data_IF_118253630104
#
_entry.id   IF_118253630104
#
_cell.length_a   1.000
_cell.length_b   1.000
_cell.length_c   1.000
_cell.angle_alpha   90.00
_cell.angle_beta   90.00
_cell.angle_gamma   90.00
#
_symmetry.space_group_name_H-M   'P 1'
#
loop_
_entity.id
_entity.type
_entity.pdbx_description
1 polymer ?
#
# COMPACT_ATOMS: atom_id res chain seq x y z
N UNK A 1 -41.78 16.29 7.83
CA UNK A 1 -41.92 14.84 6.98
C UNK A 1 -41.03 13.90 7.54
N UNK A 2 -41.83 13.30 8.92
CA UNK A 2 -40.87 12.09 9.06
C UNK A 2 -41.73 11.05 8.65
N UNK A 3 -40.49 10.22 8.35
CA UNK A 3 -40.96 8.48 7.71
C UNK A 3 -40.47 8.13 9.30
N UNK A 4 -40.82 6.80 9.83
CA UNK A 4 -41.01 5.35 10.71
C UNK A 4 -40.94 4.86 9.51
N UNK A 5 -39.43 3.89 9.66
CA UNK A 5 -39.49 2.43 9.39
C UNK A 5 -39.68 1.86 10.50
N UNK A 6 -40.40 0.68 10.29
CA UNK A 6 -40.77 -0.46 11.44
C UNK A 6 -39.48 -1.53 11.09
N UNK A 7 -39.60 -1.80 12.43
CA UNK A 7 -38.73 -3.69 12.96
C UNK A 7 -39.26 -4.29 12.40
N UNK A 8 -38.55 -4.87 11.66
CA UNK A 8 -39.04 -6.40 11.27
C UNK A 8 -38.65 -7.61 11.96
N UNK A 9 -39.07 -8.06 12.81
CA UNK A 9 -38.71 -9.63 13.47
C UNK A 9 -38.61 -10.27 12.83
N UNK A 10 -37.41 -11.34 12.99
CA UNK A 10 -37.16 -13.12 13.28
C UNK A 10 -37.28 -13.70 11.88
N UNK A 11 -36.06 -14.26 11.95
CA UNK A 11 -36.23 -15.84 11.98
C UNK A 11 -34.50 -16.75 12.11
N UNK A 12 -34.61 -17.28 13.29
CA UNK A 12 -33.56 -18.24 13.93
C UNK A 12 -33.89 -19.45 13.06
N UNK A 13 -32.63 -19.45 12.16
CA UNK A 13 -32.19 -21.21 11.91
C UNK A 13 -31.20 -21.73 13.07
N UNK A 14 -32.30 -22.63 13.58
CA UNK A 14 -31.48 -23.32 14.44
C UNK A 14 -31.40 -24.80 13.79
N UNK A 15 -30.00 -25.37 13.43
CA UNK A 15 -29.65 -26.54 12.71
C UNK A 15 -28.92 -27.21 13.17
N UNK A 16 -29.08 -28.31 14.24
CA UNK A 16 -27.82 -28.83 15.16
C UNK A 16 -27.03 -29.87 14.57
N UNK A 17 -25.78 -29.95 15.73
CA UNK A 17 -24.83 -31.41 15.43
C UNK A 17 -24.13 -31.86 14.67
N UNK A 18 -23.46 -32.07 14.37
CA UNK A 18 -22.84 -33.44 14.26
C UNK A 18 -20.60 -33.16 14.47
N UNK A 19 -20.87 -33.62 15.67
CA UNK A 19 -19.29 -33.94 16.03
C UNK A 19 -19.19 -34.93 15.44
N UNK A 20 -17.73 -34.52 14.93
CA UNK A 20 -16.78 -35.89 14.36
C UNK A 20 -15.52 -35.98 15.51
N UNK A 21 -15.29 -36.40 16.22
CA UNK A 21 -13.74 -36.70 16.82
C UNK A 21 -13.14 -37.71 16.22
N UNK A 22 -12.23 -37.42 15.76
CA UNK A 22 -11.01 -37.91 15.54
C UNK A 22 -9.67 -37.39 15.90
N UNK A 23 -9.41 -38.15 17.19
CA UNK A 23 -8.14 -37.74 17.57
C UNK A 23 -6.76 -38.45 16.79
N UNK A 24 -5.53 -38.29 16.69
CA UNK A 24 -4.52 -39.45 16.64
C UNK A 24 -3.43 -37.88 16.23
N UNK A 25 -2.22 -38.53 17.39
CA UNK A 25 -0.82 -37.61 16.90
C UNK A 25 -0.16 -36.41 17.52
N UNK A 26 0.04 -36.27 18.68
CA UNK A 26 0.49 -35.35 19.47
C UNK A 26 1.74 -35.94 19.28
N UNK A 27 3.06 -35.30 18.50
CA UNK A 27 4.68 -35.23 18.86
C UNK A 27 5.09 -34.35 19.49
N UNK A 28 5.39 -34.68 20.84
CA UNK A 28 6.21 -33.86 21.81
C UNK A 28 7.54 -34.00 21.41
N UNK A 29 8.35 -33.69 20.84
CA UNK A 29 9.68 -33.37 20.96
C UNK A 29 10.59 -33.03 21.94
N UNK A 30 10.34 -33.63 23.29
CA UNK A 30 11.09 -33.44 24.67
C UNK A 30 12.94 -33.13 24.26
N UNK A 31 12.96 -32.16 23.67
CA UNK A 31 14.64 -32.03 23.67
C UNK A 31 15.05 -31.93 25.34
N UNK A 32 15.18 -32.58 26.18
CA UNK A 32 15.72 -32.26 27.61
C UNK A 32 17.37 -31.79 27.63
N UNK A 33 17.48 -30.13 27.68
CA UNK A 33 18.71 -29.47 27.96
C UNK A 33 19.22 -28.90 29.38
N UNK A 34 20.17 -29.19 29.88
CA UNK A 34 19.75 -28.82 31.60
C UNK A 34 19.97 -26.89 31.46
N UNK A 35 19.89 -26.58 32.76
CA UNK A 35 19.48 -24.96 33.15
C UNK A 35 21.03 -23.88 32.84
N UNK A 36 20.40 -23.21 33.09
CA UNK A 36 20.92 -21.77 33.33
C UNK A 36 20.08 -20.74 33.88
N UNK A 37 19.30 -20.18 35.14
CA UNK A 37 18.94 -19.21 35.58
C UNK A 37 19.12 -17.94 35.19
N UNK A 38 19.26 -17.61 33.36
CA UNK A 38 19.61 -15.73 32.99
C UNK A 38 18.20 -15.47 32.51
N UNK A 39 17.78 -14.29 33.50
CA UNK A 39 16.24 -13.30 33.46
C UNK A 39 16.90 -12.68 32.16
N UNK A 40 16.79 -12.79 30.75
CA UNK A 40 17.11 -12.33 29.99
C UNK A 40 15.91 -11.59 29.74
N UNK A 41 16.02 -10.38 29.93
CA UNK A 41 15.23 -9.18 29.74
C UNK A 41 14.67 -9.08 28.02
N UNK A 42 14.10 -9.56 27.62
CA UNK A 42 13.21 -9.54 26.43
C UNK A 42 12.76 -7.84 26.12
N UNK A 43 14.16 -7.21 26.51
CA UNK A 43 13.82 -5.61 25.92
C UNK A 43 13.24 -5.85 24.18
N UNK A 44 12.39 -5.40 23.96
CA UNK A 44 11.24 -5.00 23.05
C UNK A 44 12.59 -4.54 21.49
N UNK A 45 12.74 -5.58 21.08
CA UNK A 45 13.33 -5.37 19.57
C UNK A 45 12.17 -4.41 19.23
N UNK A 46 12.23 -3.14 19.05
CA UNK A 46 11.07 -2.31 18.16
C UNK A 46 10.38 -2.81 17.25
N UNK A 47 9.44 -3.46 16.99
CA UNK A 47 8.54 -4.20 16.42
C UNK A 47 8.57 -3.48 15.22
N UNK A 48 9.15 -3.68 13.81
CA UNK A 48 8.66 -3.21 12.53
C UNK A 48 7.46 -2.75 12.19
N UNK A 49 6.44 -2.96 13.23
CA UNK A 49 5.05 -1.89 13.27
C UNK A 49 5.66 -0.57 13.98
N UNK A 50 6.30 -0.19 14.62
CA UNK A 50 6.38 0.53 15.16
C UNK A 50 6.98 1.65 14.35
N UNK A 51 7.01 1.29 13.87
CA UNK A 51 8.17 2.32 12.53
C UNK A 51 6.78 2.80 11.47
N UNK A 52 5.97 2.03 11.12
CA UNK A 52 4.75 2.21 10.53
C UNK A 52 3.48 2.40 11.39
N UNK A 53 3.09 3.16 11.91
CA UNK A 53 1.81 3.45 12.40
C UNK A 53 1.33 4.85 12.42
N UNK A 54 0.12 4.74 12.22
CA UNK A 54 -0.61 6.10 11.63
C UNK A 54 -1.84 5.91 12.22
N UNK A 55 -2.75 6.83 12.83
CA UNK A 55 -4.34 7.38 12.92
C UNK A 55 -4.77 7.95 11.90
N UNK A 56 -5.54 7.55 11.47
CA UNK A 56 -5.99 8.00 10.03
C UNK A 56 -7.71 8.31 10.27
N UNK A 57 -8.00 9.36 10.30
CA UNK A 57 -9.47 10.41 10.75
C UNK A 57 -9.71 10.76 9.02
N UNK A 58 -11.19 10.68 8.67
CA UNK A 58 -11.56 11.16 7.81
C UNK A 58 -13.17 12.25 8.00
N UNK A 59 -12.85 13.65 7.60
CA UNK A 59 -14.01 14.68 7.44
C UNK A 59 -14.67 14.42 6.56
N UNK A 60 -15.71 15.53 6.40
CA UNK A 60 -16.58 15.25 4.87
C UNK A 60 -15.62 15.10 3.58
N UNK A 61 -16.34 14.66 2.86
CA UNK A 61 -15.82 14.90 0.87
C UNK A 61 -14.50 13.68 1.08
N UNK A 62 -14.08 13.28 2.34
CA UNK A 62 -13.20 12.19 2.32
C UNK A 62 -11.93 12.56 2.85
N UNK A 63 -11.86 14.08 3.11
CA UNK A 63 -10.25 14.18 3.49
C UNK A 63 -9.78 13.89 4.53
N UNK A 64 -8.73 13.33 4.28
CA UNK A 64 -8.00 12.26 5.23
C UNK A 64 -6.52 13.31 6.17
N UNK A 65 -7.12 13.15 7.51
CA UNK A 65 -6.44 13.59 8.66
C UNK A 65 -5.09 12.10 9.02
N UNK A 66 -4.32 12.82 8.96
CA UNK A 66 -2.77 11.44 9.18
C UNK A 66 -2.11 12.09 10.33
N UNK A 67 -2.52 11.29 11.68
CA UNK A 67 -1.36 11.56 12.54
C UNK A 67 -0.31 10.18 13.11
N UNK A 68 0.95 11.20 13.34
CA UNK A 68 1.83 9.98 13.68
C UNK A 68 2.69 10.40 14.40
N UNK A 69 4.05 9.24 15.09
CA UNK A 69 5.11 9.67 16.36
C UNK A 69 6.13 10.08 15.11
N UNK A 70 6.17 9.72 14.13
CA UNK A 70 7.42 9.82 13.84
C UNK A 70 7.45 10.04 12.16
N UNK A 71 8.30 10.27 10.85
CA UNK A 71 7.89 10.71 9.75
C UNK A 71 7.74 9.73 8.56
N UNK A 72 8.24 8.12 9.53
CA UNK A 72 7.78 7.19 8.68
C UNK A 72 6.29 6.57 8.54
N UNK A 73 6.24 6.92 9.94
CA UNK A 73 4.10 6.81 10.31
C UNK A 73 3.54 8.12 9.19
N UNK A 74 3.54 8.86 9.57
CA UNK A 74 2.82 9.53 8.77
C UNK A 74 3.11 9.71 7.00
N UNK A 75 4.28 8.89 6.87
CA UNK A 75 4.37 8.59 5.64
C UNK A 75 3.20 7.51 4.91
N UNK A 76 3.14 6.79 5.91
CA UNK A 76 2.58 5.12 6.03
C UNK A 76 1.27 5.72 5.91
N UNK A 77 0.35 6.43 6.81
CA UNK A 77 -0.59 7.01 7.02
C UNK A 77 -1.31 7.82 5.82
N UNK A 78 -0.30 8.44 5.24
CA UNK A 78 -1.17 9.24 4.13
C UNK A 78 -0.79 8.23 2.21
N UNK A 79 0.21 7.17 2.28
CA UNK A 79 0.35 6.49 1.31
C UNK A 79 -1.29 5.51 1.14
N UNK A 80 -1.18 5.13 2.43
CA UNK A 80 -2.37 4.09 2.63
C UNK A 80 -3.77 5.13 2.02
N UNK A 81 -3.99 6.70 2.98
CA UNK A 81 -5.16 7.13 2.36
C UNK A 81 -5.02 7.43 0.93
N UNK A 82 -3.91 8.10 0.54
CA UNK A 82 -3.75 8.21 -1.17
C UNK A 82 -4.40 7.15 -1.85
N UNK A 83 -3.62 6.09 -1.73
CA UNK A 83 -3.95 4.68 -2.42
C UNK A 83 -5.39 4.50 -2.14
N UNK A 84 -6.20 4.54 -1.57
CA UNK A 84 -7.98 4.44 -1.21
C UNK A 84 -8.03 4.97 -2.25
N UNK A 85 -8.15 5.89 -2.51
CA UNK A 85 -8.67 7.28 -2.97
C UNK A 85 -8.16 7.19 -4.82
N UNK A 86 -6.83 7.00 -5.00
CA UNK A 86 -5.95 7.55 -6.36
C UNK A 86 -5.39 6.15 -6.53
N UNK A 87 -5.41 4.84 -6.54
CA UNK A 87 -4.84 3.52 -6.77
C UNK A 87 -4.51 3.45 -8.53
N UNK A 88 -6.04 3.79 -8.99
CA UNK A 88 -5.75 3.42 -10.51
C UNK A 88 -5.00 4.67 -11.46
N UNK A 89 -5.04 5.74 -10.76
CA UNK A 89 -4.69 7.37 -10.75
C UNK A 89 -2.88 7.20 -11.03
N UNK A 90 -2.73 6.85 -9.83
CA UNK A 90 -1.42 6.74 -9.92
C UNK A 90 -0.51 5.41 -9.88
N UNK A 91 -0.98 4.26 -10.21
CA UNK A 91 -0.83 3.46 -11.38
C UNK A 91 -0.49 3.43 -12.62
N UNK A 92 -1.55 4.42 -13.38
CA UNK A 92 -1.25 4.69 -14.90
C UNK A 92 0.21 5.98 -14.68
N UNK A 93 0.24 6.73 -13.33
CA UNK A 93 1.05 7.47 -13.57
C UNK A 93 2.68 7.10 -13.46
N UNK A 94 2.75 5.78 -12.66
CA UNK A 94 4.07 5.05 -12.32
C UNK A 94 4.44 4.14 -13.67
N UNK A 95 3.23 3.50 -14.44
CA UNK A 95 3.84 3.08 -16.03
C UNK A 95 4.56 4.11 -16.69
N UNK A 96 3.73 5.66 -16.67
CA UNK A 96 4.55 6.59 -17.54
C UNK A 96 5.86 6.93 -17.28
N UNK A 97 5.84 7.34 -15.64
CA UNK A 97 7.34 7.47 -15.18
C UNK A 97 8.44 6.56 -15.52
N UNK A 98 7.50 5.47 -15.31
CA UNK A 98 8.92 4.16 -16.18
C UNK A 98 9.24 3.87 -17.05
N UNK A 99 8.61 4.61 -18.13
CA UNK A 99 8.51 4.57 -19.64
C UNK A 99 8.19 3.09 -19.94
N UNK A 100 6.57 2.92 -19.45
CA UNK A 100 6.42 1.29 -20.03
C UNK A 100 4.97 1.75 -20.92
N UNK A 101 4.16 2.82 -21.19
CA UNK A 101 3.23 2.84 -21.52
C UNK A 101 3.02 1.93 -23.11
N UNK A 102 4.24 2.34 -23.91
CA UNK A 102 3.57 1.48 -24.97
C UNK A 102 3.99 -0.34 -24.69
N UNK A 103 4.51 -0.64 -23.69
CA UNK A 103 4.45 -2.17 -23.13
C UNK A 103 2.87 -2.37 -22.72
N UNK A 104 2.17 -1.89 -22.11
CA UNK A 104 0.95 -2.23 -21.49
C UNK A 104 -0.06 -1.44 -21.74
N UNK A 105 -0.15 -0.40 -23.27
CA UNK A 105 -1.28 0.57 -23.85
C UNK A 105 -1.13 0.31 -24.87
N UNK A 106 0.32 -0.19 -25.40
CA UNK A 106 0.27 -0.21 -27.18
C UNK A 106 0.69 0.57 -27.85
N UNK A 107 1.13 0.99 -28.98
CA UNK A 107 1.78 2.22 -29.40
C UNK A 107 0.84 2.78 -30.47
N UNK A 108 -0.39 1.98 -30.66
CA UNK A 108 -1.27 2.14 -32.14
C UNK A 108 -2.40 1.63 -31.60
N UNK A 109 -3.68 2.53 -31.84
CA UNK A 109 -5.14 2.09 -31.77
C UNK A 109 -5.21 1.30 -32.78
N UNK A 110 -6.60 0.56 -33.76
CA UNK A 110 -6.97 0.16 -33.99
C UNK A 110 -7.06 0.45 -35.71
N UNK A 111 -6.90 1.79 -35.86
CA UNK A 111 -7.07 2.45 -37.01
C UNK A 111 -5.69 3.06 -37.05
N UNK A 112 -4.62 2.46 -35.92
CA UNK A 112 -2.93 2.87 -36.99
C UNK A 112 -2.86 4.10 -36.32
N UNK A 113 -3.63 5.17 -35.27
CA UNK A 113 -2.70 6.20 -34.98
C UNK A 113 -2.44 6.16 -33.74
N UNK A 114 -1.30 6.58 -33.32
CA UNK A 114 -0.50 6.79 -32.34
C UNK A 114 -1.35 6.88 -30.99
N UNK A 115 -1.54 6.02 -30.02
CA UNK A 115 -2.11 6.07 -28.55
C UNK A 115 -1.42 7.34 -28.02
N UNK A 116 -2.35 8.48 -27.50
CA UNK A 116 -2.14 9.49 -26.93
C UNK A 116 -2.65 9.40 -24.89
N UNK A 117 -1.79 10.22 -24.73
CA UNK A 117 -2.23 10.80 -23.22
C UNK A 117 -2.05 12.40 -22.79
N UNK A 118 -2.81 12.95 -22.07
CA UNK A 118 -2.49 14.21 -21.52
C UNK A 118 -1.45 14.24 -20.82
N UNK A 119 -0.54 14.12 -21.35
CA UNK A 119 1.18 14.54 -20.53
C UNK A 119 0.68 15.67 -19.31
N UNK A 120 1.76 16.08 -18.65
CA UNK A 120 1.89 16.85 -17.21
C UNK A 120 2.36 18.16 -17.55
N UNK A 121 3.01 18.41 -18.87
CA UNK A 121 2.66 19.70 -19.17
C UNK A 121 1.78 20.41 -20.43
N UNK A 122 0.51 19.77 -20.19
CA UNK A 122 -1.03 19.53 -20.61
C UNK A 122 -1.28 19.38 -22.10
N UNK A 123 0.16 19.11 -22.99
CA UNK A 123 0.22 18.22 -24.16
C UNK A 123 -0.38 16.41 -24.44
N UNK A 124 -1.03 16.82 -25.73
CA UNK A 124 -0.90 15.16 -25.62
C UNK A 124 0.42 15.02 -26.74
N UNK A 125 0.58 13.06 -25.67
CA UNK A 125 2.20 12.72 -26.10
C UNK A 125 1.81 11.32 -26.68
N UNK A 126 2.21 10.95 -27.47
CA UNK A 126 2.20 9.28 -27.70
C UNK A 126 2.89 8.84 -26.77
N UNK A 127 2.62 7.30 -26.77
CA UNK A 127 3.32 6.54 -25.22
C UNK A 127 4.69 6.25 -26.25
N UNK A 128 5.32 6.45 -27.05
CA UNK A 128 6.34 5.76 -27.75
C UNK A 128 7.60 6.96 -27.28
N UNK A 129 7.29 8.06 -28.02
CA UNK A 129 8.04 9.69 -27.57
C UNK A 129 8.08 9.88 -25.69
N UNK A 130 6.89 9.37 -24.93
CA UNK A 130 7.12 9.53 -23.59
C UNK A 130 7.90 8.26 -22.76
N UNK A 131 7.70 7.17 -23.50
CA UNK A 131 8.52 6.20 -23.14
C UNK A 131 10.21 6.37 -22.98
N UNK A 132 10.20 7.12 -24.34
CA UNK A 132 12.12 7.69 -24.49
C UNK A 132 12.32 8.68 -23.32
N UNK A 133 11.26 9.86 -23.48
CA UNK A 133 11.73 10.87 -22.10
C UNK A 133 11.84 9.98 -20.79
N UNK A 134 11.26 9.67 -20.09
CA UNK A 134 11.00 9.26 -19.14
C UNK A 134 12.15 7.95 -18.91
N UNK A 135 12.28 7.18 -20.06
CA UNK A 135 13.73 6.30 -19.51
C UNK A 135 14.73 7.01 -19.77
N UNK A 136 15.06 8.09 -20.55
CA UNK A 136 16.03 9.22 -20.66
C UNK A 136 16.20 9.80 -19.48
N UNK A 137 15.07 10.45 -18.81
CA UNK A 137 15.36 10.98 -17.36
C UNK A 137 15.04 10.89 -16.08
N UNK A 138 14.67 9.56 -16.14
CA UNK A 138 14.07 9.12 -14.41
C UNK A 138 15.04 7.75 -14.10
N UNK A 139 16.29 8.08 -14.77
CA UNK A 139 16.87 6.41 -14.10
C UNK A 139 16.87 6.06 -12.75
N UNK A 140 17.21 5.23 -12.30
CA UNK A 140 17.55 4.56 -11.18
C UNK A 140 18.88 5.37 -10.27
N UNK A 141 19.89 5.57 -11.20
CA UNK A 141 21.20 6.24 -10.91
C UNK A 141 20.54 7.55 -10.50
N UNK A 142 19.22 8.60 -10.98
CA UNK A 142 19.14 9.67 -10.69
C UNK A 142 17.71 9.52 -9.35
N UNK A 143 17.47 8.99 -9.65
CA UNK A 143 16.72 8.43 -8.37
C UNK A 143 17.34 8.23 -7.29
N UNK A 144 18.50 7.39 -7.21
CA UNK A 144 19.57 7.28 -5.94
C UNK A 144 20.42 8.70 -5.51
N UNK A 145 20.62 9.02 -6.65
CA UNK A 145 21.45 10.64 -6.61
C UNK A 145 20.35 11.66 -5.47
N UNK A 146 19.08 11.48 -6.20
CA UNK A 146 18.01 12.58 -5.29
C UNK A 146 17.87 12.16 -3.88
N UNK A 147 17.66 10.68 -3.90
CA UNK A 147 18.03 10.28 -2.35
C UNK A 147 18.69 10.57 -1.51
N UNK A 148 20.21 10.43 -1.80
CA UNK A 148 20.95 10.95 -0.93
C UNK A 148 21.23 11.86 -0.74
N UNK A 149 20.80 13.08 -1.47
CA UNK A 149 21.17 14.56 -1.45
C UNK A 149 19.88 15.09 -0.58
N UNK A 150 18.52 14.24 0.02
CA UNK A 150 17.68 14.36 0.32
C UNK A 150 17.61 14.53 1.93
N UNK A 151 17.17 15.15 2.76
CA UNK A 151 16.95 14.73 4.49
C UNK A 151 16.44 13.69 4.68
N UNK A 152 16.88 13.38 5.55
CA UNK A 152 16.63 12.30 6.71
C UNK A 152 14.94 11.71 6.30
N UNK A 153 13.95 13.01 7.21
CA UNK A 153 13.50 13.18 6.87
C UNK A 153 12.28 13.14 5.99
N UNK A 154 12.82 13.53 4.78
CA UNK A 154 11.95 13.03 3.31
C UNK A 154 12.09 11.84 2.87
N UNK A 155 13.23 11.05 3.13
CA UNK A 155 13.23 9.29 2.90
C UNK A 155 12.41 8.60 3.63
N UNK A 156 12.17 9.24 5.08
CA UNK A 156 11.54 8.67 5.87
C UNK A 156 9.93 8.59 5.28
N UNK A 157 9.36 9.96 4.82
CA UNK A 157 8.41 9.86 4.39
C UNK A 157 8.05 9.34 3.27
N UNK A 158 8.65 9.33 2.34
CA UNK A 158 8.98 8.90 1.09
C UNK A 158 8.95 6.79 1.62
N UNK A 159 9.94 6.23 2.33
CA UNK A 159 9.45 5.14 2.74
C UNK A 159 7.62 4.57 3.36
N UNK A 160 7.75 5.43 4.24
CA UNK A 160 6.12 5.29 4.90
C UNK A 160 5.46 5.55 3.93
N UNK A 161 5.38 6.15 2.74
CA UNK A 161 4.28 6.18 1.44
C UNK A 161 4.20 5.06 0.75
N UNK A 162 4.93 4.76 0.52
CA UNK A 162 5.40 3.26 -0.32
C UNK A 162 4.92 1.92 0.47
N UNK A 163 5.75 1.96 2.07
CA UNK A 163 4.72 0.75 2.82
C UNK A 163 3.05 0.82 2.71
N UNK A 164 2.63 2.23 3.05
CA UNK A 164 1.10 2.66 3.09
C UNK A 164 0.32 2.21 1.35
N UNK A 165 0.86 2.49 0.75
CA UNK A 165 0.51 2.20 -1.00
C UNK A 165 0.50 0.64 -0.84
N UNK A 166 1.57 0.22 -0.75
CA UNK A 166 1.68 -1.27 -0.74
C UNK A 166 0.99 -2.10 0.46
N UNK A 167 0.67 -1.46 1.05
CA UNK A 167 -0.67 -2.08 2.31
C UNK A 167 -1.88 -2.19 1.91
N UNK A 168 -2.51 -1.22 0.80
CA UNK A 168 -4.03 -1.03 0.62
C UNK A 168 -3.91 -2.00 -0.44
N UNK A 169 -2.84 -2.50 -1.20
CA UNK A 169 -2.94 -3.30 -2.18
C UNK A 169 -2.98 -4.52 -1.88
N UNK A 170 -2.84 -5.13 -1.05
CA UNK A 170 -2.90 -6.17 -0.40
C UNK A 170 -4.14 -6.76 0.36
#
# INVERSE_FOLDING_TARGET
MTMHMGRGTASKWVGGVAAIATALGVSLLASCGGGNSDSDASANAPSQSANYAATIRYTSYGVPHVLASNFKGAGYGYGYAFAKDNICLFANELVTLHGERSRYFGVRDAQGNPITYLGQLGGFVDNVSSDFFYKLLMTPAQAAAIKSSSSQNAQDIVSGFVAGYNRYLR
#
